data_IF_629586945742
#
_entry.id   IF_629586945742
#
_cell.length_a   1.000
_cell.length_b   1.000
_cell.length_c   1.000
_cell.angle_alpha   90.00
_cell.angle_beta   90.00
_cell.angle_gamma   90.00
#
_symmetry.space_group_name_H-M   'P 1'
#
loop_
_entity.id
_entity.type
_entity.pdbx_description
1 polymer ?
#
# COMPACT_ATOMS: atom_id res chain seq x y z
N UNK A 1 17.33 33.62 70.93
CA UNK A 1 18.05 34.24 70.55
C UNK A 1 17.31 32.78 68.80
N UNK A 2 17.28 33.34 67.57
CA UNK A 2 17.00 33.27 66.32
C UNK A 2 17.81 32.24 66.07
N UNK A 3 17.23 31.37 64.61
CA UNK A 3 17.95 30.67 64.00
C UNK A 3 18.75 29.86 63.76
N UNK A 4 18.85 28.82 62.62
CA UNK A 4 17.86 28.63 61.32
C UNK A 4 18.49 27.07 60.98
N UNK A 5 17.01 26.66 60.39
CA UNK A 5 17.38 25.15 59.35
C UNK A 5 18.25 25.34 58.29
N UNK A 6 18.96 24.83 57.85
CA UNK A 6 19.60 24.76 56.60
C UNK A 6 19.12 24.07 55.70
N UNK A 7 18.54 24.69 54.72
CA UNK A 7 17.76 23.67 53.44
C UNK A 7 19.04 23.65 52.68
N UNK A 8 19.19 22.71 51.98
CA UNK A 8 20.06 22.06 51.04
C UNK A 8 19.94 22.64 50.14
N UNK A 9 20.67 23.72 49.49
CA UNK A 9 20.47 24.19 48.22
C UNK A 9 20.95 23.09 46.83
N UNK A 10 20.28 23.11 46.31
CA UNK A 10 20.75 22.27 44.90
C UNK A 10 21.62 23.10 44.00
N UNK A 11 22.71 23.85 44.30
CA UNK A 11 23.54 24.52 43.45
C UNK A 11 25.22 23.92 43.47
N UNK A 12 25.02 22.96 42.99
CA UNK A 12 26.59 22.65 42.50
C UNK A 12 27.76 23.41 42.48
N UNK A 13 27.64 24.63 42.81
CA UNK A 13 29.28 24.90 43.05
C UNK A 13 29.19 26.17 44.13
N UNK A 14 28.32 26.35 45.03
CA UNK A 14 28.47 26.68 46.51
C UNK A 14 29.38 26.12 47.66
N UNK A 15 29.72 24.85 46.86
CA UNK A 15 30.76 24.37 48.21
C UNK A 15 32.16 24.93 48.22
N UNK A 16 31.98 25.97 49.21
CA UNK A 16 33.35 26.94 49.31
C UNK A 16 33.22 26.36 50.83
N UNK A 17 33.61 25.03 51.20
CA UNK A 17 33.86 24.21 52.09
C UNK A 17 35.24 23.67 51.97
N UNK A 18 35.99 24.47 52.52
CA UNK A 18 38.05 24.19 52.48
C UNK A 18 37.72 22.46 52.84
N UNK A 19 38.17 21.62 51.76
CA UNK A 19 38.18 19.59 52.34
C UNK A 19 39.29 20.19 53.33
N UNK A 20 38.86 20.01 54.88
CA UNK A 20 39.89 19.92 55.31
C UNK A 20 40.77 18.49 55.50
N UNK A 21 42.33 18.97 55.38
CA UNK A 21 43.37 18.28 54.96
C UNK A 21 43.48 16.57 55.14
N UNK A 22 42.43 16.39 56.25
CA UNK A 22 42.78 15.32 56.66
C UNK A 22 41.41 13.97 56.35
N UNK A 23 40.66 14.95 55.60
CA UNK A 23 39.49 14.31 54.79
C UNK A 23 39.90 13.92 53.51
N UNK A 24 41.18 14.47 52.59
CA UNK A 24 41.31 14.56 51.98
C UNK A 24 42.43 13.56 51.74
N UNK A 25 43.49 13.64 52.61
CA UNK A 25 44.55 12.18 53.29
C UNK A 25 44.03 11.44 53.46
N UNK A 26 42.38 11.25 54.10
CA UNK A 26 42.15 9.88 54.38
C UNK A 26 41.37 9.29 53.66
N UNK A 27 40.41 10.05 52.31
CA UNK A 27 39.91 9.62 51.12
C UNK A 27 41.38 8.96 50.43
N UNK A 28 42.34 9.35 49.87
CA UNK A 28 43.54 8.64 49.51
C UNK A 28 43.88 8.07 50.13
N UNK A 29 43.99 7.52 51.10
CA UNK A 29 44.69 6.06 51.62
C UNK A 29 43.36 4.98 51.39
N UNK A 30 42.33 4.94 50.87
CA UNK A 30 41.08 4.03 50.21
C UNK A 30 41.39 3.81 49.07
N UNK A 31 42.37 4.20 47.89
CA UNK A 31 42.77 3.74 46.62
C UNK A 31 43.44 2.68 46.63
N UNK A 32 43.30 1.54 47.65
CA UNK A 32 43.29 0.00 47.03
C UNK A 32 42.35 -0.73 46.24
N UNK A 33 41.67 0.08 45.29
CA UNK A 33 40.62 -0.35 43.80
C UNK A 33 41.76 -0.03 43.10
N UNK A 34 41.98 -1.21 42.62
CA UNK A 34 42.71 -1.68 41.09
C UNK A 34 41.66 -0.18 40.13
N UNK A 35 42.28 0.70 40.04
CA UNK A 35 41.85 1.06 38.97
C UNK A 35 42.13 0.55 37.58
N UNK A 36 41.27 0.28 36.65
CA UNK A 36 40.79 -0.45 35.35
C UNK A 36 42.34 0.35 34.80
N UNK A 37 43.31 -0.46 34.03
CA UNK A 37 44.36 1.02 33.96
C UNK A 37 44.10 1.63 32.53
N UNK A 38 44.51 2.45 32.31
CA UNK A 38 43.63 3.33 30.89
C UNK A 38 44.03 2.10 29.35
N UNK A 39 44.87 1.66 29.65
CA UNK A 39 44.95 0.68 28.75
C UNK A 39 43.85 -0.17 28.21
N UNK A 40 43.31 -0.85 29.57
CA UNK A 40 42.06 -1.52 29.88
C UNK A 40 41.07 -0.68 29.12
N UNK A 41 40.57 0.45 29.70
CA UNK A 41 39.90 1.20 29.50
C UNK A 41 39.83 1.37 27.56
N UNK A 42 40.77 2.12 27.05
CA UNK A 42 40.94 1.69 25.64
C UNK A 42 40.73 0.61 25.11
N UNK A 43 41.05 -0.30 25.72
CA UNK A 43 40.49 -1.72 24.94
C UNK A 43 39.19 -1.73 24.86
N UNK A 44 38.81 -1.67 25.67
CA UNK A 44 37.01 -1.84 26.37
C UNK A 44 35.99 -0.95 25.53
N UNK A 45 36.45 0.12 25.13
CA UNK A 45 36.26 1.29 23.85
C UNK A 45 36.05 1.30 22.50
N UNK A 46 37.32 0.32 22.37
CA UNK A 46 37.54 0.04 21.27
C UNK A 46 36.29 -1.98 20.22
N UNK A 47 36.56 -2.28 21.53
CA UNK A 47 35.32 -3.45 21.61
C UNK A 47 33.92 -3.53 21.69
N UNK A 48 33.55 -2.63 22.50
CA UNK A 48 31.80 -1.49 22.21
C UNK A 48 32.28 -0.92 20.96
N UNK A 49 33.10 -0.38 20.55
CA UNK A 49 32.69 0.42 19.02
C UNK A 49 32.91 -0.62 18.23
N UNK A 50 33.98 -1.60 18.08
CA UNK A 50 32.97 -2.65 16.92
C UNK A 50 31.97 -3.32 17.06
N UNK A 51 31.56 -3.86 18.31
CA UNK A 51 30.12 -4.31 19.46
C UNK A 51 29.22 -3.88 18.49
N UNK A 52 29.16 -2.48 18.30
CA UNK A 52 28.17 -1.49 17.82
C UNK A 52 27.90 -1.70 16.08
N UNK A 53 29.17 -1.16 15.91
CA UNK A 53 29.64 -1.48 14.16
C UNK A 53 28.91 -3.03 13.80
N UNK A 54 29.50 -3.96 14.05
CA UNK A 54 28.25 -5.43 13.64
C UNK A 54 27.29 -5.23 13.81
N UNK A 55 26.81 -4.86 14.67
CA UNK A 55 25.40 -4.77 15.16
C UNK A 55 24.39 -3.45 13.78
N UNK A 56 25.04 -3.00 13.79
CA UNK A 56 24.22 -1.73 13.08
C UNK A 56 24.59 -2.65 11.13
N UNK A 57 25.74 -2.92 10.98
CA UNK A 57 26.06 -3.35 9.52
C UNK A 57 24.32 -4.57 9.47
N UNK A 58 24.40 -5.56 10.65
CA UNK A 58 23.45 -6.81 10.67
C UNK A 58 22.23 -6.11 10.72
N UNK A 59 21.77 -5.28 11.28
CA UNK A 59 20.64 -4.58 11.47
C UNK A 59 20.27 -4.07 10.05
N UNK A 60 21.01 -3.44 9.21
CA UNK A 60 20.27 -2.94 8.03
C UNK A 60 20.69 -3.83 7.17
N UNK A 61 21.36 -4.98 7.02
CA UNK A 61 21.22 -6.24 6.00
C UNK A 61 19.64 -6.83 6.44
N UNK A 62 19.70 -7.26 7.74
CA UNK A 62 18.26 -7.78 8.19
C UNK A 62 16.44 -6.29 7.56
N UNK A 63 17.15 -5.64 7.61
CA UNK A 63 16.22 -4.59 7.11
C UNK A 63 16.28 -4.40 5.46
N UNK A 64 16.93 -4.71 5.22
CA UNK A 64 17.26 -4.72 3.47
C UNK A 64 16.30 -6.14 2.91
N UNK A 65 16.48 -7.07 3.61
CA UNK A 65 16.01 -8.39 3.09
C UNK A 65 14.07 -8.49 3.39
N UNK A 66 13.88 -7.67 4.47
CA UNK A 66 12.39 -7.20 4.52
C UNK A 66 12.01 -6.46 3.28
N UNK A 67 12.49 -5.35 3.31
CA UNK A 67 12.03 -4.57 2.37
C UNK A 67 12.34 -5.46 0.60
N UNK A 68 12.97 -6.30 0.50
CA UNK A 68 12.81 -6.74 -0.63
C UNK A 68 11.61 -7.76 -0.60
N UNK A 69 11.60 -8.84 0.90
CA UNK A 69 10.76 -9.43 0.96
C UNK A 69 9.03 -8.58 0.79
N UNK A 70 8.86 -7.62 1.25
CA UNK A 70 7.80 -6.33 0.90
C UNK A 70 7.62 -5.71 -0.07
N UNK A 71 8.77 -5.75 -1.05
CA UNK A 71 8.29 -5.53 -2.65
C UNK A 71 7.67 -6.25 -3.31
N UNK A 72 8.20 -7.77 -2.88
CA UNK A 72 7.47 -8.63 -3.82
C UNK A 72 6.58 -9.33 -3.00
N UNK A 73 6.02 -9.26 -1.90
CA UNK A 73 4.73 -9.35 -1.58
C UNK A 73 3.79 -7.95 -1.76
N UNK A 74 4.14 -6.80 -2.49
CA UNK A 74 3.37 -5.70 -3.08
C UNK A 74 3.52 -6.28 -4.31
N UNK A 75 4.15 -6.84 -5.12
CA UNK A 75 3.51 -7.01 -6.71
C UNK A 75 2.72 -8.25 -6.80
N UNK A 76 2.96 -9.63 -5.72
CA UNK A 76 1.85 -10.25 -5.88
C UNK A 76 0.80 -9.63 -5.58
N UNK A 77 0.58 -8.53 -4.47
CA UNK A 77 -0.86 -7.92 -4.44
C UNK A 77 -1.10 -7.26 -5.73
N UNK A 78 -0.35 -6.35 -6.11
CA UNK A 78 -0.54 -5.46 -7.60
C UNK A 78 -1.52 -6.57 -8.32
N UNK A 79 -0.65 -7.91 -9.02
CA UNK A 79 -0.62 -8.93 -9.49
C UNK A 79 -2.12 -9.27 -9.51
N UNK A 80 -2.75 -9.32 -8.22
CA UNK A 80 -4.23 -10.12 -7.94
C UNK A 80 -4.96 -8.72 -7.70
N UNK A 81 -4.86 -7.75 -7.62
CA UNK A 81 -5.84 -6.44 -7.60
C UNK A 81 -5.90 -6.15 -9.48
N UNK A 82 -5.14 -6.46 -10.16
CA UNK A 82 -5.15 -6.47 -11.32
C UNK A 82 -6.16 -7.41 -12.02
N UNK A 83 -6.44 -8.54 -11.38
CA UNK A 83 -7.05 -10.07 -11.53
C UNK A 83 -8.44 -9.92 -10.93
N UNK A 84 -8.64 -9.24 -9.67
CA UNK A 84 -9.67 -8.26 -9.58
C UNK A 84 -10.60 -7.37 -10.30
N UNK A 85 -9.40 -6.36 -10.85
CA UNK A 85 -10.15 -5.69 -11.87
C UNK A 85 -10.94 -6.44 -12.63
N UNK A 86 -10.25 -6.99 -13.54
CA UNK A 86 -11.22 -7.92 -14.86
C UNK A 86 -12.03 -8.53 -14.24
N UNK A 87 -12.16 -9.06 -13.23
CA UNK A 87 -13.21 -9.50 -12.96
C UNK A 87 -14.47 -8.56 -12.88
N UNK A 88 -14.44 -7.25 -12.21
CA UNK A 88 -15.41 -6.38 -11.53
C UNK A 88 -15.73 -5.95 -13.27
N UNK A 89 -14.75 -5.65 -14.13
CA UNK A 89 -14.89 -5.00 -15.33
C UNK A 89 -16.10 -6.15 -16.33
N UNK A 90 -15.83 -7.50 -16.03
CA UNK A 90 -16.72 -8.11 -16.85
C UNK A 90 -17.86 -8.59 -16.07
N UNK A 91 -17.95 -8.45 -14.64
CA UNK A 91 -19.49 -8.26 -13.96
C UNK A 91 -20.12 -7.11 -14.43
N UNK A 92 -19.38 -5.77 -14.63
CA UNK A 92 -20.04 -4.82 -15.19
C UNK A 92 -20.92 -4.97 -16.34
N UNK A 93 -19.97 -5.31 -17.51
CA UNK A 93 -20.81 -5.84 -18.95
C UNK A 93 -21.61 -6.35 -18.87
N UNK A 94 -21.62 -8.03 -18.51
CA UNK A 94 -22.44 -8.65 -17.65
C UNK A 94 -23.70 -8.06 -17.56
N UNK A 95 -23.87 -7.00 -16.36
CA UNK A 95 -24.63 -6.47 -16.18
C UNK A 95 -25.43 -5.63 -16.71
N UNK A 96 -24.47 -4.58 -18.02
CA UNK A 96 -25.23 -3.63 -18.53
C UNK A 96 -26.13 -4.86 -20.02
N UNK A 97 -25.72 -5.76 -19.78
CA UNK A 97 -26.08 -7.11 -21.09
C UNK A 97 -27.36 -7.19 -20.55
N UNK A 98 -27.37 -7.71 -18.85
CA UNK A 98 -28.89 -7.47 -18.69
C UNK A 98 -30.04 -6.70 -18.29
N UNK A 99 -29.39 -5.42 -18.47
CA UNK A 99 -29.96 -4.50 -18.07
C UNK A 99 -30.61 -3.96 -19.60
N UNK A 100 -29.83 -4.58 -20.63
CA UNK A 100 -30.29 -4.78 -22.10
C UNK A 100 -31.62 -5.24 -22.34
N UNK A 101 -30.96 -6.35 -22.00
CA UNK A 101 -32.04 -7.88 -22.41
C UNK A 101 -33.02 -7.66 -21.51
N UNK A 102 -33.83 -7.00 -20.32
CA UNK A 102 -34.55 -6.51 -19.54
C UNK A 102 -35.61 -5.42 -20.02
N UNK A 103 -35.01 -4.74 -20.71
CA UNK A 103 -35.27 -3.71 -21.50
C UNK A 103 -35.98 -4.34 -23.02
N UNK A 104 -35.62 -5.48 -23.37
CA UNK A 104 -36.24 -5.75 -24.28
C UNK A 104 -37.25 -6.87 -23.79
N UNK A 105 -37.37 -7.72 -23.25
CA UNK A 105 -37.97 -8.51 -22.24
C UNK A 105 -38.80 -7.85 -21.98
N UNK A 106 -39.03 -5.92 -21.18
CA UNK A 106 -40.39 -5.77 -21.05
C UNK A 106 -41.22 -5.04 -22.72
N UNK A 107 -40.50 -5.00 -23.54
CA UNK A 107 -40.97 -4.67 -24.42
C UNK A 107 -41.89 -5.98 -25.15
N UNK A 108 -41.34 -6.68 -25.10
CA UNK A 108 -42.06 -8.23 -25.29
C UNK A 108 -43.15 -8.48 -24.46
N UNK A 109 -42.87 -8.33 -23.33
CA UNK A 109 -44.20 -8.60 -22.51
C UNK A 109 -45.24 -7.64 -22.27
N UNK A 110 -44.65 -5.75 -22.94
CA UNK A 110 -46.15 -5.30 -23.43
C UNK A 110 -46.54 -5.46 -24.16
N UNK A 111 -45.70 -5.75 -25.63
CA UNK A 111 -46.40 -6.62 -27.07
C UNK A 111 -47.35 -7.74 -26.20
N UNK A 112 -46.63 -8.72 -25.92
CA UNK A 112 -47.98 -9.79 -25.50
C UNK A 112 -49.28 -9.05 -24.56
N UNK A 113 -49.09 -8.35 -23.70
CA UNK A 113 -50.44 -7.62 -22.99
C UNK A 113 -51.18 -6.88 -23.89
N UNK A 114 -50.91 -6.13 -25.34
CA UNK A 114 -51.55 -6.12 -26.31
C UNK A 114 -51.87 -6.89 -27.19
N UNK A 115 -51.45 -8.10 -27.55
CA UNK A 115 -52.87 -9.06 -28.10
C UNK A 115 -53.32 -9.57 -27.13
N UNK A 116 -53.32 -10.08 -25.86
CA UNK A 116 -54.28 -10.26 -25.29
C UNK A 116 -55.13 -9.06 -25.08
N UNK A 117 -55.13 -8.04 -24.96
CA UNK A 117 -56.36 -6.82 -25.13
C UNK A 117 -57.00 -6.56 -26.61
N UNK A 118 -55.97 -6.82 -27.63
CA UNK A 118 -56.33 -6.77 -28.52
C UNK A 118 -57.65 -7.79 -28.73
N UNK A 119 -57.20 -9.19 -28.49
CA UNK A 119 -58.23 -10.23 -28.70
C UNK A 119 -59.11 -10.26 -27.55
N UNK A 120 -59.44 -9.56 -26.51
CA UNK A 120 -60.10 -9.36 -25.60
C UNK A 120 -61.51 -7.88 -26.38
N UNK A 121 -60.54 -7.35 -26.67
CA UNK A 121 -61.68 -5.97 -27.03
C UNK A 121 -62.02 -6.50 -28.82
N UNK A 122 -61.47 -7.58 -28.94
CA UNK A 122 -62.06 -8.03 -30.81
C UNK A 122 -63.28 -8.87 -30.42
N UNK A 123 -63.27 -9.83 -28.93
CA UNK A 123 -64.16 -10.66 -28.86
C UNK A 123 -65.47 -9.70 -27.88
N UNK A 124 -64.79 -8.89 -27.53
CA UNK A 124 -66.13 -8.15 -26.51
C UNK A 124 -66.52 -6.86 -27.40
N UNK A 125 -66.07 -6.74 -28.78
CA UNK A 125 -67.27 -5.66 -29.56
C UNK A 125 -66.82 -3.83 -29.51
N UNK A 126 -65.50 -3.82 -29.05
CA UNK A 126 -65.51 -2.23 -28.85
C UNK A 126 -64.51 -2.09 -29.21
N UNK A 127 -64.15 -1.10 -30.42
CA UNK A 127 -62.93 -0.23 -31.22
C UNK A 127 -62.57 1.23 -30.29
N UNK A 128 -61.43 0.91 -29.96
CA UNK A 128 -60.61 2.22 -30.06
C UNK A 128 -59.01 2.28 -30.83
N UNK A 129 -58.41 3.20 -30.80
CA UNK A 129 -57.26 3.34 -31.47
C UNK A 129 -55.47 2.82 -31.13
N UNK A 130 -54.91 2.75 -31.77
CA UNK A 130 -53.22 2.26 -31.64
C UNK A 130 -52.40 3.76 -31.51
N UNK A 131 -51.54 3.21 -30.49
CA UNK A 131 -50.15 4.67 -31.18
C UNK A 131 -49.03 3.84 -31.85
N UNK A 132 -48.30 4.49 -32.02
CA UNK A 132 -46.85 4.85 -32.74
C UNK A 132 -45.39 4.74 -31.78
N UNK A 133 -44.10 4.50 -32.31
CA UNK A 133 -43.55 4.76 -31.53
C UNK A 133 -41.99 5.88 -31.73
N UNK A 134 -41.24 6.21 -30.76
CA UNK A 134 -40.12 7.33 -31.24
C UNK A 134 -38.86 6.39 -31.20
N UNK A 135 -37.97 7.59 -31.76
CA UNK A 135 -36.93 7.43 -32.18
C UNK A 135 -36.22 7.46 -31.14
N UNK A 136 -34.60 6.61 -31.71
CA UNK A 136 -32.99 6.32 -30.56
C UNK A 136 -32.16 7.31 -31.08
N UNK A 137 -31.34 7.63 -30.67
CA UNK A 137 -30.01 8.33 -30.73
C UNK A 137 -29.14 8.12 -29.97
N UNK A 138 -27.68 7.78 -30.80
CA UNK A 138 -26.74 7.29 -30.02
C UNK A 138 -25.77 8.39 -29.90
N UNK A 139 -24.74 7.99 -28.50
CA UNK A 139 -23.69 8.62 -28.66
C UNK A 139 -22.50 7.99 -27.46
N UNK A 140 -21.63 7.37 -27.68
CA UNK A 140 -20.75 6.79 -26.75
C UNK A 140 -19.59 6.46 -27.43
N UNK A 141 -18.36 7.18 -27.05
CA UNK A 141 -16.80 6.38 -27.33
C UNK A 141 -15.90 7.60 -26.38
N UNK A 142 -15.10 7.31 -25.58
CA UNK A 142 -14.56 7.87 -25.00
C UNK A 142 -13.82 7.21 -23.69
N UNK A 143 -13.57 5.70 -23.56
CA UNK A 143 -13.15 5.08 -22.38
C UNK A 143 -11.92 3.96 -23.03
N UNK A 144 -11.22 4.20 -24.39
CA UNK A 144 -10.22 2.84 -24.56
C UNK A 144 -9.03 3.65 -24.21
N UNK A 145 -8.70 5.02 -23.74
CA UNK A 145 -7.23 5.42 -24.20
C UNK A 145 -6.18 5.20 -22.72
N UNK A 146 -7.11 5.17 -21.57
CA UNK A 146 -6.26 4.89 -20.29
C UNK A 146 -5.83 3.64 -20.19
N UNK A 147 -5.73 2.71 -20.99
CA UNK A 147 -5.34 1.03 -20.55
C UNK A 147 -4.18 1.26 -20.84
N UNK A 148 -3.37 1.52 -22.58
CA UNK A 148 -2.69 1.25 -22.98
C UNK A 148 -1.39 2.50 -22.37
N UNK A 149 -1.66 3.03 -21.34
CA UNK A 149 -0.61 3.93 -20.89
C UNK A 149 -0.13 2.90 -19.59
N UNK A 150 -0.88 1.99 -18.82
CA UNK A 150 -0.55 1.32 -17.82
C UNK A 150 0.35 0.35 -17.48
N UNK A 151 -0.09 -0.59 -19.10
CA UNK A 151 0.53 -1.72 -19.38
C UNK A 151 2.36 -1.26 -19.60
N UNK A 152 2.67 -0.30 -20.44
CA UNK A 152 3.69 0.25 -20.70
C UNK A 152 4.33 0.49 -19.09
N UNK A 153 4.38 0.62 -18.37
CA UNK A 153 4.52 1.40 -17.05
C UNK A 153 5.05 0.00 -16.21
N UNK A 154 4.22 -0.84 -16.54
CA UNK A 154 4.81 -2.16 -15.66
C UNK A 154 5.60 -2.90 -16.47
N UNK A 155 5.67 -2.69 -18.11
CA UNK A 155 7.17 -3.64 -18.85
C UNK A 155 8.34 -2.92 -18.09
N UNK A 156 8.00 -1.86 -17.73
CA UNK A 156 9.94 -1.15 -17.32
C UNK A 156 10.06 -1.19 -15.95
N UNK A 157 9.41 -1.80 -15.49
CA UNK A 157 10.35 -2.88 -13.83
C UNK A 157 10.72 -4.32 -14.09
N UNK A 158 10.51 -4.87 -15.55
CA UNK A 158 11.17 -6.34 -15.57
C UNK A 158 12.26 -6.21 -16.15
N UNK A 159 12.84 -5.09 -16.91
CA UNK A 159 14.50 -4.82 -16.94
C UNK A 159 15.00 -4.36 -16.11
N UNK A 160 15.38 -4.82 -15.04
CA UNK A 160 16.50 -4.59 -14.12
C UNK A 160 17.43 -5.89 -14.02
N UNK A 161 17.06 -7.05 -14.89
CA UNK A 161 18.40 -7.78 -14.71
C UNK A 161 19.47 -7.05 -15.73
N UNK A 162 19.63 -6.18 -16.48
CA UNK A 162 20.59 -5.83 -17.18
C UNK A 162 21.08 -4.47 -16.90
N UNK A 163 20.88 -3.66 -15.17
CA UNK A 163 21.32 -2.59 -15.00
C UNK A 163 22.38 -1.99 -15.08
N UNK A 164 23.20 -1.06 -15.20
CA UNK A 164 24.51 -0.96 -15.31
C UNK A 164 25.23 -1.11 -14.05
N UNK A 165 24.53 -0.89 -13.05
CA UNK A 165 24.82 -0.60 -11.67
C UNK A 165 24.97 -2.14 -11.13
N UNK A 166 25.08 -3.27 -11.62
CA UNK A 166 24.89 -4.88 -11.28
C UNK A 166 26.83 -4.97 -12.12
N UNK A 167 26.78 -4.53 -12.92
CA UNK A 167 27.89 -5.05 -13.54
C UNK A 167 29.13 -4.09 -13.00
N UNK A 168 29.20 -2.85 -11.87
CA UNK A 168 30.16 -2.55 -11.33
C UNK A 168 30.98 -3.28 -10.02
N UNK A 169 30.12 -4.42 -9.96
CA UNK A 169 31.02 -4.90 -8.84
C UNK A 169 32.01 -6.28 -8.71
N UNK A 170 32.03 -6.14 -10.33
CA UNK A 170 33.47 -7.27 -10.62
C UNK A 170 35.04 -6.27 -10.80
N UNK A 171 35.23 -5.05 -10.87
CA UNK A 171 36.35 -4.44 -10.66
C UNK A 171 37.33 -4.35 -9.37
N UNK A 172 38.14 -5.36 -9.22
CA UNK A 172 39.41 -5.54 -8.81
C UNK A 172 39.75 -4.86 -7.72
N UNK A 173 40.29 -5.59 -6.49
CA UNK A 173 40.39 -5.17 -5.08
C UNK A 173 41.70 -5.50 -4.76
N UNK A 174 42.78 -5.47 -5.49
CA UNK A 174 44.28 -5.48 -5.30
C UNK A 174 44.91 -4.53 -4.44
N UNK A 175 44.80 -4.38 -3.24
CA UNK A 175 45.70 -3.55 -2.75
C UNK A 175 45.80 -3.79 -1.16
N UNK A 176 47.26 -3.67 -0.29
CA UNK A 176 47.46 -4.39 0.65
C UNK A 176 47.19 -4.04 1.90
N UNK A 177 47.04 -4.53 3.14
CA UNK A 177 45.88 -4.39 4.33
C UNK A 177 47.42 -3.34 5.20
N UNK A 178 46.32 -1.95 5.51
CA UNK A 178 46.79 -1.04 6.42
C UNK A 178 45.76 -1.30 7.27
N UNK A 179 46.48 -1.65 8.59
CA UNK A 179 45.74 -1.96 10.19
C UNK A 179 45.10 -0.72 10.61
N UNK A 180 44.67 0.34 10.25
CA UNK A 180 43.70 1.62 10.43
C UNK A 180 42.53 1.87 9.83
N UNK A 181 41.91 0.65 8.80
CA UNK A 181 40.37 1.05 7.85
C UNK A 181 39.53 0.37 8.80
N UNK A 182 39.16 -0.21 9.87
CA UNK A 182 38.15 -0.65 10.09
C UNK A 182 36.60 0.27 9.94
N UNK A 183 36.72 1.29 10.65
CA UNK A 183 35.77 2.46 10.52
C UNK A 183 35.46 3.23 9.42
N UNK A 184 36.42 3.12 8.47
CA UNK A 184 36.29 3.51 6.52
C UNK A 184 35.72 2.24 6.01
N UNK A 185 35.93 1.08 6.53
CA UNK A 185 35.23 -0.26 6.00
C UNK A 185 33.52 -0.12 6.09
N UNK A 186 33.63 0.06 7.84
CA UNK A 186 32.14 0.10 8.27
C UNK A 186 31.37 0.94 7.87
N UNK A 187 31.69 2.54 7.52
CA UNK A 187 30.77 3.23 7.34
C UNK A 187 30.25 3.53 5.72
N UNK A 188 31.30 2.97 4.72
CA UNK A 188 31.57 2.49 3.25
C UNK A 188 30.37 1.59 3.24
N UNK A 189 30.57 -0.06 3.71
CA UNK A 189 29.19 -0.40 3.76
C UNK A 189 27.91 -0.15 4.03
N UNK A 190 27.76 0.85 5.50
CA UNK A 190 26.75 1.04 6.01
C UNK A 190 26.08 2.04 4.87
N UNK A 191 26.57 3.17 4.16
CA UNK A 191 26.50 3.68 3.57
C UNK A 191 25.63 3.22 2.38
N UNK A 192 26.29 2.37 1.61
CA UNK A 192 25.91 1.28 0.60
C UNK A 192 24.42 0.42 1.15
N UNK A 193 24.28 0.33 2.15
CA UNK A 193 23.35 -0.50 2.60
C UNK A 193 22.18 0.09 2.87
N UNK A 194 22.55 1.56 3.37
CA UNK A 194 21.69 2.74 3.88
C UNK A 194 20.73 2.83 2.15
N UNK A 195 21.75 3.27 1.19
CA UNK A 195 21.41 3.84 -0.32
C UNK A 195 20.66 2.36 -1.12
N UNK A 196 20.56 1.54 -1.04
CA UNK A 196 19.89 0.41 -1.17
C UNK A 196 18.58 0.60 -0.59
N UNK A 197 18.20 0.76 0.60
CA UNK A 197 17.45 0.80 1.25
C UNK A 197 16.20 1.92 1.21
N UNK A 198 17.09 2.61 1.22
CA UNK A 198 16.09 4.48 0.53
C UNK A 198 15.81 3.76 -1.17
N UNK A 199 16.56 3.63 -1.74
CA UNK A 199 16.30 2.80 -3.26
C UNK A 199 14.60 2.09 -3.05
N UNK A 200 15.11 1.18 -2.31
CA UNK A 200 13.76 0.17 -1.71
C UNK A 200 12.83 0.62 -1.19
N UNK A 201 12.73 1.45 -0.72
CA UNK A 201 11.50 2.78 0.07
C UNK A 201 10.66 3.28 -0.88
N UNK A 202 11.22 3.96 -1.74
CA UNK A 202 11.41 4.68 -2.98
C UNK A 202 10.30 3.82 -3.70
N UNK A 203 10.66 2.64 -4.53
CA UNK A 203 9.51 1.76 -4.90
C UNK A 203 8.56 1.18 -4.70
N UNK A 204 8.72 1.00 -2.94
CA UNK A 204 7.94 1.15 -2.10
C UNK A 204 6.91 1.22 -2.32
N UNK A 205 7.03 3.02 -1.75
CA UNK A 205 6.30 3.99 -1.94
C UNK A 205 5.26 3.93 -3.36
N UNK A 206 6.39 3.92 -4.76
CA UNK A 206 5.83 3.95 -5.66
C UNK A 206 4.64 2.69 -5.63
N UNK A 207 4.80 1.67 -5.23
CA UNK A 207 4.02 0.76 -5.43
C UNK A 207 2.70 0.35 -4.40
N UNK A 208 2.76 1.45 -3.18
CA UNK A 208 1.64 1.63 -2.58
C UNK A 208 1.14 2.99 -2.76
N UNK A 209 1.49 4.13 -3.84
CA UNK A 209 0.87 5.04 -4.48
C UNK A 209 -0.25 4.32 -5.44
N UNK A 210 0.70 3.62 -6.39
CA UNK A 210 -0.35 2.54 -7.49
C UNK A 210 -1.59 1.48 -7.16
N UNK A 211 -1.02 0.82 -5.59
CA UNK A 211 -2.10 0.13 -5.17
C UNK A 211 -3.16 0.71 -4.54
N UNK A 212 -3.22 1.97 -3.88
CA UNK A 212 -4.23 2.93 -3.52
C UNK A 212 -4.78 3.06 -4.75
N UNK A 213 -4.22 3.95 -5.15
CA UNK A 213 -5.24 4.33 -7.03
C UNK A 213 -5.45 3.37 -7.52
N UNK A 214 -5.76 2.18 -7.27
CA UNK A 214 -6.05 0.62 -7.75
C UNK A 214 -7.46 0.48 -7.11
N UNK A 215 -7.11 0.72 -5.36
CA UNK A 215 -7.99 0.47 -4.73
C UNK A 215 -9.36 1.28 -5.22
N UNK A 216 -8.67 2.31 -4.77
CA UNK A 216 -9.74 3.71 -4.96
C UNK A 216 -10.34 3.45 -6.68
N UNK A 217 -10.01 3.26 -7.56
CA UNK A 217 -10.60 3.24 -8.93
C UNK A 217 -11.55 1.70 -9.27
N UNK A 218 -11.10 0.78 -8.16
CA UNK A 218 -11.99 -0.43 -8.49
C UNK A 218 -13.16 -0.24 -7.44
N UNK A 219 -13.16 0.94 -6.19
CA UNK A 219 -14.27 1.02 -5.10
C UNK A 219 -15.27 1.75 -6.35
N UNK A 220 -15.05 2.73 -7.12
CA UNK A 220 -15.95 3.46 -7.98
C UNK A 220 -16.65 2.72 -8.77
N UNK A 221 -15.58 1.32 -9.30
CA UNK A 221 -16.58 0.78 -10.16
C UNK A 221 -17.38 -0.35 -9.60
N UNK A 222 -17.14 -0.99 -8.44
CA UNK A 222 -17.66 -1.62 -7.53
C UNK A 222 -19.20 -0.98 -7.09
N UNK A 223 -19.08 0.72 -6.57
CA UNK A 223 -20.31 1.57 -7.23
C UNK A 223 -20.93 1.29 -8.23
N UNK A 224 -20.77 1.31 -9.13
CA UNK A 224 -21.77 1.49 -10.87
C UNK A 224 -22.10 0.28 -10.76
N UNK A 225 -21.32 -0.84 -10.35
CA UNK A 225 -21.76 -2.23 -10.78
C UNK A 225 -23.15 -2.51 -9.47
N UNK A 226 -23.06 -2.10 -8.24
CA UNK A 226 -24.20 -2.02 -7.17
C UNK A 226 -25.44 -1.49 -7.79
N UNK A 227 -25.19 -0.17 -8.66
CA UNK A 227 -26.37 0.24 -8.82
C UNK A 227 -26.50 -0.12 -10.43
N UNK A 228 -26.10 -0.70 -11.32
CA UNK A 228 -26.47 -1.30 -12.31
C UNK A 228 -27.05 -2.92 -11.73
N UNK A 229 -26.56 -3.31 -10.61
CA UNK A 229 -27.11 -5.01 -10.48
C UNK A 229 -28.83 -4.17 -9.61
N UNK A 230 -28.70 -3.27 -8.68
CA UNK A 230 -29.78 -2.84 -8.12
C UNK A 230 -31.20 -2.59 -9.30
N UNK A 231 -30.82 -1.95 -10.00
CA UNK A 231 -31.62 -1.63 -11.26
C UNK A 231 -31.73 -2.74 -12.58
N UNK A 232 -31.14 -3.92 -12.49
CA UNK A 232 -31.53 -4.83 -12.96
C UNK A 232 -32.57 -5.82 -11.11
N UNK A 233 -32.23 -5.94 -10.85
CA UNK A 233 -33.09 -6.67 -9.88
C UNK A 233 -34.69 -6.08 -9.76
N UNK A 234 -34.72 -4.31 -9.60
CA UNK A 234 -35.78 -4.14 -10.14
C UNK A 234 -36.76 -4.58 -11.14
N UNK A 235 -36.20 -4.23 -11.86
CA UNK A 235 -36.85 -4.45 -13.29
C UNK A 235 -36.65 -6.15 -13.34
N UNK A 236 -36.19 -7.11 -13.13
CA UNK A 236 -36.34 -8.41 -12.90
C UNK A 236 -37.39 -8.42 -11.90
N UNK A 237 -37.54 -8.15 -10.58
CA UNK A 237 -38.57 -8.25 -10.18
C UNK A 237 -40.33 -7.91 -10.92
N UNK A 238 -40.55 -6.64 -11.37
CA UNK A 238 -41.38 -5.85 -11.92
C UNK A 238 -41.78 -6.56 -13.09
N UNK A 239 -40.55 -7.39 -14.04
CA UNK A 239 -41.18 -8.05 -15.01
C UNK A 239 -41.60 -9.82 -14.73
N UNK A 240 -41.30 -10.07 -13.42
CA UNK A 240 -41.60 -11.06 -13.17
C UNK A 240 -43.09 -11.01 -12.69
N UNK A 241 -43.88 -9.92 -11.36
CA UNK A 241 -45.15 -9.72 -11.55
C UNK A 241 -45.55 -9.63 -12.85
N UNK A 242 -45.65 -8.78 -13.83
CA UNK A 242 -45.84 -8.71 -15.14
C UNK A 242 -46.53 -9.87 -15.72
N UNK A 243 -45.34 -10.96 -15.83
CA UNK A 243 -45.46 -12.09 -16.73
C UNK A 243 -46.38 -12.94 -15.48
N UNK A 244 -46.59 -13.12 -14.06
CA UNK A 244 -47.63 -13.93 -13.15
C UNK A 244 -48.88 -13.15 -13.72
N UNK A 245 -48.73 -12.28 -13.76
CA UNK A 245 -50.45 -11.50 -14.25
C UNK A 245 -50.99 -12.01 -15.37
N UNK A 246 -50.02 -11.95 -16.13
CA UNK A 246 -50.55 -12.27 -17.91
C UNK A 246 -50.81 -14.32 -17.65
N UNK A 247 -50.19 -14.68 -16.86
CA UNK A 247 -49.91 -16.25 -16.89
C UNK A 247 -51.61 -16.78 -16.34
N UNK A 248 -51.56 -15.66 -14.84
CA UNK A 248 -53.11 -15.76 -13.89
C UNK A 248 -54.15 -15.58 -14.54
N UNK A 249 -54.32 -15.01 -15.59
CA UNK A 249 -55.40 -14.70 -16.66
C UNK A 249 -56.30 -15.36 -17.40
N UNK A 250 -55.65 -16.47 -17.28
CA UNK A 250 -56.29 -17.33 -18.33
C UNK A 250 -57.18 -18.50 -17.33
#
# INVERSE_FOLDING_TARGET
>A
MSNHRYVKSTNPFEDDDDVDDETFLRNSRRTNETQPSFEDQLQTFQERKRAIEDRTINSTQKSLSILRDSEQIGIATAEELMRQREKLEKTDKQLDEINATLRFSQKHINGIKSVFSSLKNYMSGKNDASPSPPATSKKEQDAADLHQEFEEKLSTYDRFENHPSTRVRNLDYSSPPSQTSGSKDFSARLDANLQEMCSNISRLKGLATDLSGEIDSQNDLISTITDKAETADMNISKQNKDMLRLLKKN
#
